data_IF_441525954738
#
_entry.id   IF_441525954738
#
_cell.length_a   1.000
_cell.length_b   1.000
_cell.length_c   1.000
_cell.angle_alpha   90.00
_cell.angle_beta   90.00
_cell.angle_gamma   90.00
#
_symmetry.space_group_name_H-M   'P 1'
#
loop_
_entity.id
_entity.type
_entity.pdbx_description
1 polymer ?
#
# COMPACT_ATOMS: atom_id res chain seq x y z
N UNK A 1 -22.38 -11.08 27.05
CA UNK A 1 -21.02 -10.86 26.82
C UNK A 1 -20.64 -11.06 25.04
N UNK A 2 -21.53 -9.69 24.51
CA UNK A 2 -21.74 -9.39 22.93
C UNK A 2 -21.57 -8.37 22.67
N UNK A 3 -20.48 -7.85 22.58
CA UNK A 3 -19.43 -6.54 22.09
C UNK A 3 -18.35 -6.50 21.98
N UNK A 4 -17.73 -7.90 21.96
CA UNK A 4 -16.21 -8.15 21.83
C UNK A 4 -15.88 -8.13 19.98
N UNK A 5 -16.84 -8.87 19.28
CA UNK A 5 -16.55 -9.40 18.13
C UNK A 5 -16.38 -8.30 16.72
N UNK A 6 -17.22 -7.08 16.84
CA UNK A 6 -16.99 -6.17 16.46
C UNK A 6 -15.66 -4.83 16.33
N UNK A 7 -15.11 -4.99 17.67
CA UNK A 7 -14.32 -4.86 18.00
C UNK A 7 -12.88 -5.17 17.44
N UNK A 8 -12.89 -5.98 17.75
CA UNK A 8 -11.43 -6.89 16.87
C UNK A 8 -11.67 -6.94 15.43
N UNK A 9 -12.87 -7.11 14.62
CA UNK A 9 -12.68 -7.58 13.01
C UNK A 9 -12.25 -6.06 12.66
N UNK A 10 -12.56 -4.88 13.76
CA UNK A 10 -12.62 -3.64 12.64
C UNK A 10 -10.60 -3.24 13.35
N UNK A 11 -10.05 -3.56 14.36
CA UNK A 11 -8.95 -3.70 14.78
C UNK A 11 -7.64 -4.69 13.76
N UNK A 12 -8.31 -5.89 13.25
CA UNK A 12 -7.63 -6.34 12.55
C UNK A 12 -7.63 -5.27 11.19
N UNK A 13 -8.55 -5.05 10.87
CA UNK A 13 -8.64 -4.39 9.36
C UNK A 13 -8.08 -3.10 9.31
N UNK A 14 -7.83 -3.07 10.91
CA UNK A 14 -6.53 -1.57 10.54
C UNK A 14 -5.15 -1.67 10.50
N UNK A 15 -4.50 -3.00 11.08
CA UNK A 15 -3.27 -3.36 11.09
C UNK A 15 -2.98 -4.21 9.74
N UNK A 16 -3.88 -4.42 8.85
CA UNK A 16 -3.60 -5.19 7.73
C UNK A 16 -3.32 -3.84 6.82
N UNK A 17 -4.22 -2.74 6.81
CA UNK A 17 -4.64 -1.41 6.15
C UNK A 17 -2.67 -0.74 6.31
N UNK A 18 -2.43 -0.56 7.72
CA UNK A 18 -1.11 0.04 8.37
C UNK A 18 -0.26 -0.77 7.50
N UNK A 19 -0.10 -2.39 7.42
CA UNK A 19 0.73 -2.58 6.78
C UNK A 19 0.97 -2.67 5.14
N UNK A 20 -0.65 -2.57 4.29
CA UNK A 20 -0.69 -2.05 2.73
C UNK A 20 0.12 -0.81 3.20
N UNK A 21 0.20 -0.05 3.85
CA UNK A 21 0.81 1.61 3.35
C UNK A 21 1.95 1.35 3.63
N UNK A 22 2.37 0.96 4.79
CA UNK A 22 4.40 0.99 5.05
C UNK A 22 4.62 0.15 4.09
N UNK A 23 3.76 -1.42 3.41
CA UNK A 23 4.85 -1.87 2.43
C UNK A 23 4.88 -1.26 0.95
N UNK A 24 3.56 -0.23 0.69
CA UNK A 24 3.65 0.93 -0.28
C UNK A 24 4.58 1.82 -0.57
N UNK A 25 4.30 2.36 0.76
CA UNK A 25 6.21 3.78 1.14
C UNK A 25 7.33 2.58 0.63
N UNK A 26 7.83 1.75 1.62
CA UNK A 26 9.06 0.85 1.69
C UNK A 26 9.06 0.52 -0.29
N UNK A 27 8.78 0.26 -1.00
CA UNK A 27 8.24 -0.28 -2.27
C UNK A 27 8.83 0.91 -3.07
N UNK A 28 8.00 2.51 -2.69
CA UNK A 28 8.08 3.46 -3.33
C UNK A 28 9.50 4.08 -3.27
N UNK A 29 9.82 4.12 -1.97
CA UNK A 29 11.14 4.50 -1.86
C UNK A 29 12.26 3.26 -2.72
N UNK A 30 12.16 2.32 -2.50
CA UNK A 30 12.98 0.81 -3.08
C UNK A 30 13.03 1.30 -4.92
N UNK A 31 12.24 1.41 -5.27
CA UNK A 31 11.31 0.99 -6.75
C UNK A 31 11.53 2.48 -7.67
N UNK A 32 11.11 2.93 -7.12
CA UNK A 32 10.84 4.49 -7.88
C UNK A 32 12.02 5.84 -8.00
N UNK A 33 12.61 6.25 -9.37
CA UNK A 33 13.36 7.40 -9.21
C UNK A 33 12.67 8.65 -8.65
N UNK A 34 13.60 9.74 -8.03
CA UNK A 34 13.81 10.69 -7.54
C UNK A 34 12.29 11.55 -7.37
N UNK A 35 12.13 11.92 -9.17
CA UNK A 35 10.61 12.55 -9.31
C UNK A 35 9.70 11.46 -8.89
N UNK A 36 9.32 10.52 -9.46
CA UNK A 36 8.20 9.44 -9.37
C UNK A 36 7.75 9.28 -7.92
N UNK A 37 9.10 9.07 -6.94
CA UNK A 37 8.91 8.63 -5.64
C UNK A 37 8.11 9.71 -4.58
N UNK A 38 8.66 11.14 -5.23
CA UNK A 38 7.83 11.88 -4.15
C UNK A 38 6.21 12.47 -4.49
N UNK A 39 5.93 12.64 -5.74
CA UNK A 39 4.77 11.95 -6.40
C UNK A 39 4.00 10.89 -5.82
N UNK A 40 4.08 9.73 -5.68
CA UNK A 40 3.71 8.37 -5.19
C UNK A 40 3.88 8.17 -3.86
N UNK A 41 4.97 9.10 -3.36
CA UNK A 41 4.51 9.25 -1.89
C UNK A 41 3.61 10.47 -0.95
N UNK A 42 3.61 11.24 -1.97
CA UNK A 42 1.97 12.40 -1.79
C UNK A 42 0.79 11.71 -1.93
N UNK A 43 0.77 10.62 -2.72
CA UNK A 43 -0.71 10.14 -3.04
C UNK A 43 -0.78 9.22 -2.07
N UNK A 44 -0.07 8.23 -1.91
CA UNK A 44 -0.27 7.14 -0.54
C UNK A 44 -0.67 8.09 0.76
N UNK A 45 0.39 9.16 0.80
CA UNK A 45 -0.04 9.91 2.30
C UNK A 45 -1.76 10.87 1.82
N UNK A 46 -1.76 11.09 1.00
CA UNK A 46 -3.38 12.04 0.54
C UNK A 46 -4.29 10.89 0.55
N UNK A 47 -4.12 10.14 -0.01
CA UNK A 47 -5.00 8.60 0.24
C UNK A 47 -4.39 7.57 0.63
N UNK A 48 -4.38 6.98 1.53
CA UNK A 48 -3.49 5.85 2.33
C UNK A 48 -4.12 4.63 1.95
N UNK A 49 -5.00 4.59 1.52
CA UNK A 49 -5.69 3.00 1.11
C UNK A 49 -6.20 2.88 -0.33
N UNK A 50 -6.35 3.75 -0.75
CA UNK A 50 -6.17 3.99 -2.64
C UNK A 50 -5.30 3.81 -3.14
N UNK A 51 -4.36 4.94 -2.32
CA UNK A 51 -3.02 5.43 -2.82
C UNK A 51 -2.37 4.13 -2.90
N UNK A 52 -2.14 3.14 -1.63
CA UNK A 52 -0.92 2.00 -1.82
C UNK A 52 -1.39 0.50 -2.24
N UNK A 53 -2.96 0.67 -2.65
CA UNK A 53 -3.48 -0.15 -3.39
C UNK A 53 -3.12 -0.30 -4.80
N UNK A 54 -3.10 0.93 -5.33
CA UNK A 54 -2.68 1.72 -7.05
C UNK A 54 -1.15 1.44 -7.17
N UNK A 55 -0.36 1.81 -5.88
CA UNK A 55 0.78 1.67 -6.16
C UNK A 55 1.43 -0.09 -6.05
N UNK A 56 0.73 -0.98 -5.38
CA UNK A 56 1.07 -2.15 -5.09
C UNK A 56 0.79 -2.90 -6.62
N UNK A 57 -0.48 -2.65 -6.99
CA UNK A 57 -0.96 -2.84 -8.65
C UNK A 57 -0.01 -2.84 -9.62
N UNK A 58 0.54 -1.51 -9.47
CA UNK A 58 1.16 -0.87 -10.19
C UNK A 58 2.69 -1.69 -10.16
N UNK A 59 3.54 -1.86 -8.98
CA UNK A 59 4.23 -2.54 -9.15
C UNK A 59 4.56 -3.89 -9.21
N UNK A 60 3.71 -4.76 -8.96
CA UNK A 60 2.60 -6.43 -9.19
C UNK A 60 2.97 -6.31 -11.04
N UNK A 61 2.11 -5.31 -11.41
CA UNK A 61 2.12 -4.97 -12.84
C UNK A 61 3.53 -5.15 -13.47
N UNK A 62 3.83 -4.25 -13.06
CA UNK A 62 5.30 -3.81 -13.66
C UNK A 62 6.32 -5.28 -13.53
N UNK A 63 6.18 -5.73 -12.04
CA UNK A 63 7.10 -6.82 -11.91
C UNK A 63 7.03 -7.94 -12.89
N UNK A 64 5.42 -8.40 -13.37
CA UNK A 64 4.75 -9.44 -13.97
C UNK A 64 5.61 -9.37 -15.51
N UNK A 65 5.26 -7.70 -15.75
CA UNK A 65 5.65 -7.95 -17.42
C UNK A 65 7.25 -8.05 -17.60
N UNK A 66 7.98 -7.45 -16.59
CA UNK A 66 9.56 -7.12 -16.63
C UNK A 66 9.68 -9.32 -16.36
N UNK A 67 9.12 -9.77 -16.08
CA UNK A 67 8.87 -11.54 -15.84
C UNK A 67 9.13 -12.00 -17.37
N UNK A 68 8.22 -11.68 -18.25
CA UNK A 68 7.83 -12.06 -19.62
C UNK A 68 8.80 -11.61 -20.48
N UNK A 69 9.73 -10.99 -20.42
CA UNK A 69 10.45 -10.15 -21.02
C UNK A 69 11.88 -10.42 -21.40
#
# INVERSE_FOLDING_TARGET
>A
MEKITGSSQNIVVFVIYLVLIILAIALILKNEKKTHRVLWLMVVILFPYIGSVIYLLKYLLTKRNNLYR
#
